data_IF_382217852715
#
_entry.id   IF_382217852715
#
_cell.length_a   1.000
_cell.length_b   1.000
_cell.length_c   1.000
_cell.angle_alpha   90.00
_cell.angle_beta   90.00
_cell.angle_gamma   90.00
#
_symmetry.space_group_name_H-M   'P 1'
#
loop_
_entity.id
_entity.type
_entity.pdbx_description
1 polymer ?
#
# COMPACT_ATOMS: atom_id res chain seq x y z
N UNK A 1 -8.91 4.21 -9.92
CA UNK A 1 -7.46 3.21 -9.57
C UNK A 1 -6.34 3.02 -10.03
N UNK A 2 -5.35 3.28 -9.54
CA UNK A 2 -4.02 2.59 -10.27
C UNK A 2 -3.82 1.65 -9.99
N UNK A 3 -4.27 0.66 -11.53
CA UNK A 3 -4.11 -0.99 -10.85
C UNK A 3 -2.71 -0.66 -10.20
N UNK A 4 -2.85 -2.29 -9.22
CA UNK A 4 -1.93 -2.68 -8.78
C UNK A 4 -1.11 -3.46 -9.39
N UNK A 5 -0.21 -3.53 -9.35
CA UNK A 5 1.00 -3.81 -10.72
C UNK A 5 2.36 -4.37 -10.69
N UNK A 6 2.19 -6.14 -10.73
CA UNK A 6 3.65 -6.37 -9.96
C UNK A 6 4.05 -6.66 -11.21
N UNK A 7 5.90 -6.31 -10.87
CA UNK A 7 6.73 -7.08 -12.23
C UNK A 7 6.83 -8.67 -11.63
N UNK A 8 7.06 -9.59 -12.75
CA UNK A 8 7.24 -10.58 -12.86
C UNK A 8 7.99 -11.37 -11.45
N UNK A 9 8.88 -10.77 -11.32
CA UNK A 9 10.04 -10.87 -10.44
C UNK A 9 9.52 -10.81 -9.01
N UNK A 10 8.64 -9.86 -8.44
CA UNK A 10 7.79 -9.69 -7.70
C UNK A 10 6.86 -10.53 -7.26
N UNK A 11 5.76 -11.22 -8.70
CA UNK A 11 4.74 -12.20 -8.62
C UNK A 11 5.53 -13.68 -7.78
N UNK A 12 6.21 -13.59 -8.35
CA UNK A 12 7.19 -15.16 -7.84
C UNK A 12 7.56 -15.25 -6.63
N UNK A 13 7.93 -13.77 -6.44
CA UNK A 13 8.34 -14.24 -5.02
C UNK A 13 7.46 -14.70 -3.88
N UNK A 14 6.72 -13.50 -4.16
CA UNK A 14 5.26 -13.38 -3.21
C UNK A 14 4.45 -14.85 -3.54
N UNK A 15 4.52 -15.58 -4.77
CA UNK A 15 3.78 -16.63 -4.96
C UNK A 15 4.43 -17.80 -3.80
N UNK A 16 5.60 -17.43 -3.89
CA UNK A 16 6.67 -18.67 -3.11
C UNK A 16 5.93 -18.49 -2.00
N UNK A 17 6.49 -16.80 -1.11
CA UNK A 17 5.84 -17.10 0.21
C UNK A 17 4.54 -17.85 0.42
N UNK A 18 3.57 -17.23 -0.55
CA UNK A 18 2.00 -17.57 -0.17
C UNK A 18 2.57 -19.53 0.12
N UNK A 19 3.19 -20.13 -0.84
CA UNK A 19 3.22 -21.47 -1.10
C UNK A 19 3.77 -21.96 -0.05
N UNK A 20 5.30 -21.50 0.73
CA UNK A 20 6.22 -22.08 1.74
C UNK A 20 5.02 -21.51 3.53
N UNK A 21 4.01 -20.63 3.23
CA UNK A 21 3.06 -20.12 4.27
C UNK A 21 2.36 -21.55 4.27
N UNK A 22 1.41 -22.12 3.04
CA UNK A 22 0.63 -23.23 3.02
C UNK A 22 1.40 -24.29 3.78
N UNK A 23 2.46 -24.71 3.20
CA UNK A 23 3.29 -26.27 3.45
C UNK A 23 3.58 -25.86 4.90
N UNK A 24 3.72 -24.71 5.24
CA UNK A 24 4.97 -24.65 6.60
C UNK A 24 3.89 -24.89 7.66
N UNK A 25 2.68 -23.70 7.67
CA UNK A 25 1.72 -23.38 8.97
C UNK A 25 0.45 -24.38 8.67
N UNK A 26 0.37 -24.51 7.78
CA UNK A 26 -1.04 -24.91 6.92
C UNK A 26 -1.10 -26.42 6.82
N UNK A 27 -0.18 -27.21 6.57
CA UNK A 27 0.20 -28.41 6.41
C UNK A 27 -0.13 -28.77 4.43
N UNK A 28 -0.24 -27.95 3.56
CA UNK A 28 -1.28 -27.54 2.49
C UNK A 28 -0.08 -27.55 1.49
N UNK A 29 0.41 -28.37 0.39
CA UNK A 29 1.19 -28.32 -0.34
C UNK A 29 0.54 -28.14 -1.25
N UNK A 30 0.79 -26.79 -2.08
CA UNK A 30 0.13 -26.43 -3.30
C UNK A 30 1.26 -26.38 -4.68
N UNK A 31 0.80 -26.52 -5.52
CA UNK A 31 1.81 -25.77 -6.94
C UNK A 31 2.01 -24.13 -7.34
N UNK A 32 3.19 -24.05 -8.16
CA UNK A 32 3.19 -22.50 -7.91
C UNK A 32 1.82 -21.95 -9.05
N UNK A 33 1.48 -22.65 -10.19
CA UNK A 33 0.01 -21.87 -10.31
C UNK A 33 -1.12 -21.41 -9.89
N UNK A 34 -0.90 -22.67 -8.73
CA UNK A 34 -1.94 -22.64 -7.80
C UNK A 34 -1.49 -21.17 -6.82
N UNK A 35 -0.42 -21.15 -6.14
CA UNK A 35 0.21 -20.19 -5.53
C UNK A 35 -0.15 -18.57 -6.26
N UNK A 36 -0.14 -18.29 -7.54
CA UNK A 36 -0.33 -17.19 -8.73
C UNK A 36 -1.58 -17.00 -8.46
N UNK A 37 -2.43 -17.87 -8.70
CA UNK A 37 -3.42 -17.84 -8.67
C UNK A 37 -4.05 -17.36 -6.91
N UNK A 38 -3.75 -17.82 -6.16
CA UNK A 38 -3.85 -17.23 -4.98
C UNK A 38 -3.66 -16.05 -4.74
N UNK A 39 -2.34 -15.55 -4.96
CA UNK A 39 -1.96 -14.34 -5.36
C UNK A 39 -2.64 -13.28 -5.86
N UNK A 40 -3.62 -13.91 -7.16
CA UNK A 40 -4.36 -13.21 -7.59
C UNK A 40 -6.03 -12.82 -7.35
N UNK A 41 -6.30 -13.76 -6.55
CA UNK A 41 -6.94 -13.42 -5.86
C UNK A 41 -7.30 -12.64 -4.68
N UNK A 42 -6.14 -12.69 -3.78
CA UNK A 42 -5.77 -11.75 -2.91
C UNK A 42 -5.50 -10.31 -3.04
N UNK A 43 -4.87 -10.16 -4.08
CA UNK A 43 -4.56 -8.56 -5.06
C UNK A 43 -5.84 -8.20 -5.13
N UNK A 44 -6.47 -9.22 -6.12
CA UNK A 44 -8.33 -8.86 -6.63
C UNK A 44 -9.05 -8.16 -5.70
N UNK A 45 -9.23 -9.08 -4.67
CA UNK A 45 -10.37 -9.20 -3.19
C UNK A 45 -9.67 -7.93 -2.43
N UNK A 46 -8.35 -7.88 -2.04
CA UNK A 46 -8.09 -7.20 -0.70
C UNK A 46 -7.38 -5.84 -1.12
N UNK A 47 -6.40 -6.29 -2.97
CA UNK A 47 -5.67 -4.68 -2.99
C UNK A 47 -6.12 -3.35 -2.54
N UNK A 48 -7.36 -3.66 -3.10
CA UNK A 48 -7.54 -1.71 -2.92
C UNK A 48 -8.14 -1.33 -1.42
N UNK A 49 -8.45 -2.26 -0.66
CA UNK A 49 -8.55 -2.03 0.90
C UNK A 49 -6.89 -1.72 1.60
N UNK A 50 -5.94 -2.22 0.97
CA UNK A 50 -4.26 -2.12 1.68
C UNK A 50 -4.11 -0.64 0.96
N UNK A 51 -4.39 -0.81 -0.37
CA UNK A 51 -3.83 0.79 -1.06
C UNK A 51 -4.45 1.88 -0.52
N UNK A 52 -6.33 1.47 -0.15
CA UNK A 52 -6.59 2.64 0.12
C UNK A 52 -6.29 3.40 1.56
N UNK A 53 -5.91 1.92 2.64
CA UNK A 53 -5.20 2.92 3.79
C UNK A 53 -3.81 3.53 3.77
N UNK A 54 -2.98 2.88 2.88
CA UNK A 54 -1.89 3.46 2.67
C UNK A 54 -2.00 4.86 2.20
N UNK A 55 -2.90 5.55 1.19
CA UNK A 55 -3.28 6.38 0.79
C UNK A 55 -3.86 7.54 1.81
N UNK A 56 -4.80 6.80 2.92
CA UNK A 56 -5.46 7.87 3.81
C UNK A 56 -3.89 8.32 5.04
N UNK A 57 -3.17 7.11 4.93
CA UNK A 57 -2.07 7.30 6.33
C UNK A 57 -1.33 9.08 5.45
N UNK A 58 -1.08 8.53 4.14
CA UNK A 58 -0.62 9.33 3.44
C UNK A 58 -0.65 10.81 3.47
N UNK A 59 -2.26 10.26 3.26
CA UNK A 59 -2.98 12.09 3.41
C UNK A 59 -2.68 12.97 5.12
N UNK A 60 -2.76 12.05 5.79
CA UNK A 60 -2.42 12.25 7.00
C UNK A 60 -1.32 12.73 7.35
N UNK A 61 -0.08 12.57 6.99
CA UNK A 61 1.24 13.06 6.84
C UNK A 61 1.03 14.24 6.35
N UNK A 62 0.50 14.90 5.05
CA UNK A 62 0.49 15.78 4.28
C UNK A 62 -0.30 16.54 5.22
N UNK A 63 -1.37 16.22 5.59
CA UNK A 63 -2.08 17.13 6.26
C UNK A 63 -1.61 17.83 7.07
N UNK A 64 -0.84 17.42 8.16
CA UNK A 64 -0.05 17.65 9.30
C UNK A 64 0.70 18.79 8.63
N UNK A 65 1.89 18.32 7.79
CA UNK A 65 2.76 19.35 6.99
C UNK A 65 2.31 20.43 6.66
N UNK A 66 0.83 20.58 6.32
CA UNK A 66 0.50 21.69 5.44
C UNK A 66 0.08 22.26 6.65
N UNK A 67 -0.33 21.87 7.94
CA UNK A 67 -0.57 23.26 8.97
C UNK A 67 0.79 23.87 9.80
N UNK A 68 1.69 23.02 9.45
CA UNK A 68 2.85 23.47 9.96
C UNK A 68 3.54 24.84 8.96
N UNK A 69 3.13 24.24 7.45
CA UNK A 69 3.33 25.20 6.66
C UNK A 69 2.45 26.72 6.83
N UNK A 70 1.21 26.58 7.05
CA UNK A 70 0.31 26.88 7.39
C UNK A 70 0.67 28.27 8.04
N UNK A 71 1.27 27.68 9.67
CA UNK A 71 0.99 28.16 10.80
C UNK A 71 2.60 29.17 10.52
N UNK A 72 4.05 28.49 9.49
CA UNK A 72 4.85 29.42 9.68
C UNK A 72 5.03 30.45 8.75
N UNK A 73 3.71 30.49 7.51
CA UNK A 73 3.26 31.67 6.88
C UNK A 73 2.80 32.25 7.54
N UNK A 74 1.96 32.40 8.16
CA UNK A 74 1.26 32.84 9.40
C UNK A 74 2.30 34.23 10.51
N UNK A 75 3.18 33.62 10.69
CA UNK A 75 3.96 33.96 11.50
C UNK A 75 4.72 35.06 10.95
N UNK A 76 5.28 35.17 9.48
CA UNK A 76 5.75 36.06 8.88
C UNK A 76 4.69 37.37 8.48
N UNK A 77 3.51 37.35 7.85
CA UNK A 77 2.66 37.80 7.88
C UNK A 77 2.84 39.38 8.18
N UNK A 78 2.63 40.21 7.71
CA UNK A 78 2.84 41.64 7.90
C UNK A 78 1.83 42.46 8.11
N UNK A 79 1.40 42.81 8.95
CA UNK A 79 0.24 43.82 8.90
C UNK A 79 0.57 45.37 8.02
N UNK A 80 -0.03 45.31 6.99
CA UNK A 80 -0.26 46.16 6.01
C UNK A 80 -1.71 47.71 6.32
N UNK A 81 -1.10 48.52 5.81
CA UNK A 81 -2.08 49.50 6.03
C UNK A 81 -2.47 50.14 4.56
N UNK A 82 -2.12 49.46 3.79
CA UNK A 82 -2.60 49.29 2.71
C UNK A 82 -3.43 48.86 1.80
#
# INVERSE_FOLDING_TARGET
MSKIEFTSQQKQAMAKDLQDYLEQELDVEIGQFDADFLLDFISDKFGATFYNQGVKDAQAIMERKMLDIADELYEIEQISQY
#
